data_IF_190971095617
#
_entry.id   IF_190971095617
#
_cell.length_a   1.000
_cell.length_b   1.000
_cell.length_c   1.000
_cell.angle_alpha   90.00
_cell.angle_beta   90.00
_cell.angle_gamma   90.00
#
_symmetry.space_group_name_H-M   'P 1'
#
loop_
_entity.id
_entity.type
_entity.pdbx_description
1 polymer ?
#
# COMPACT_ATOMS: atom_id res chain seq x y z
N UNK A 1 66.05 -31.06 3.91
CA UNK A 1 65.89 -32.07 2.95
C UNK A 1 65.13 -33.40 4.20
N UNK A 2 63.95 -33.12 3.87
CA UNK A 2 63.09 -34.22 5.09
C UNK A 2 61.88 -34.95 3.37
N UNK A 3 62.02 -36.11 3.32
CA UNK A 3 61.18 -37.02 3.69
C UNK A 3 59.67 -37.10 2.08
N UNK A 4 60.49 -37.63 0.79
CA UNK A 4 59.26 -38.47 0.58
C UNK A 4 58.08 -39.46 2.23
N UNK A 5 56.85 -39.64 1.33
CA UNK A 5 56.13 -41.24 0.92
C UNK A 5 54.81 -40.81 0.72
N UNK A 6 54.42 -40.55 -0.64
CA UNK A 6 52.93 -41.51 -0.97
C UNK A 6 52.67 -42.54 -0.25
N UNK A 7 51.07 -42.97 0.03
CA UNK A 7 50.65 -43.77 -0.08
C UNK A 7 49.36 -44.00 -1.06
N UNK A 8 48.68 -44.75 -1.69
CA UNK A 8 47.35 -44.87 -2.25
C UNK A 8 46.73 -45.28 -1.76
N UNK A 9 45.18 -44.94 -2.24
CA UNK A 9 43.94 -45.53 -2.26
C UNK A 9 42.68 -45.31 -1.23
N UNK A 10 41.18 -45.76 -1.67
CA UNK A 10 40.72 -46.16 -1.92
C UNK A 10 39.54 -46.14 -0.80
N UNK A 11 38.89 -45.41 -0.92
CA UNK A 11 37.15 -45.76 -0.35
C UNK A 11 36.11 -44.62 -0.39
N UNK A 12 35.55 -43.93 -1.00
CA UNK A 12 34.25 -44.70 -1.76
C UNK A 12 32.99 -43.89 -0.69
N UNK A 13 32.82 -43.12 -1.56
CA UNK A 13 30.66 -42.81 -0.81
C UNK A 13 30.28 -42.36 0.52
N UNK A 14 29.55 -41.10 0.78
CA UNK A 14 28.13 -40.75 0.34
C UNK A 14 27.93 -39.49 0.57
N UNK A 15 26.64 -38.86 0.06
CA UNK A 15 25.52 -38.46 0.06
C UNK A 15 26.04 -37.17 1.37
N UNK A 16 25.22 -36.01 0.83
CA UNK A 16 23.76 -35.33 0.17
C UNK A 16 24.26 -33.95 -0.12
N UNK A 17 23.05 -33.64 -0.65
CA UNK A 17 22.44 -31.97 -1.32
C UNK A 17 22.46 -31.10 0.39
N UNK A 18 22.41 -29.77 -0.22
CA UNK A 18 21.62 -29.00 0.42
C UNK A 18 22.23 -28.08 1.49
N UNK A 19 22.65 -27.26 1.37
CA UNK A 19 21.78 -25.88 2.15
C UNK A 19 23.33 -24.45 1.75
N UNK A 20 22.58 -23.74 0.28
CA UNK A 20 22.80 -22.54 0.05
C UNK A 20 22.19 -21.92 0.88
N UNK A 21 21.67 -21.25 2.54
CA UNK A 21 21.24 -20.46 3.10
C UNK A 21 21.61 -19.14 2.43
N UNK A 22 20.95 -18.69 2.06
CA UNK A 22 21.47 -16.98 1.71
C UNK A 22 20.45 -16.52 3.30
N UNK A 23 21.60 -15.57 3.76
CA UNK A 23 20.97 -14.78 5.21
C UNK A 23 20.17 -14.29 4.79
N UNK A 24 18.82 -14.47 5.72
CA UNK A 24 17.48 -13.90 5.74
C UNK A 24 18.01 -12.33 6.14
N UNK A 25 17.53 -11.28 5.27
CA UNK A 25 17.82 -10.21 5.47
C UNK A 25 16.41 -9.91 7.03
N UNK A 26 16.61 -9.46 8.17
CA UNK A 26 16.19 -9.25 9.17
C UNK A 26 15.04 -8.16 8.33
N UNK A 27 13.67 -8.36 8.06
CA UNK A 27 12.99 -7.80 7.43
C UNK A 27 12.55 -6.67 9.02
N UNK A 28 12.63 -5.31 9.38
CA UNK A 28 11.96 -5.46 10.84
C UNK A 28 10.45 -5.20 10.75
N UNK A 29 10.20 -5.53 12.13
CA UNK A 29 8.38 -6.24 12.04
C UNK A 29 7.78 -5.04 12.02
N UNK A 30 6.77 -5.58 11.05
CA UNK A 30 6.03 -4.36 10.75
C UNK A 30 4.92 -3.88 11.41
N UNK A 31 4.57 -2.38 11.91
CA UNK A 31 4.27 -1.64 12.81
C UNK A 31 3.26 -1.98 13.02
N UNK A 32 2.34 -2.31 14.42
CA UNK A 32 0.94 -3.02 14.62
C UNK A 32 0.47 -2.70 13.88
N UNK A 33 -1.06 -3.45 13.41
CA UNK A 33 -2.16 -2.42 12.63
C UNK A 33 -2.87 -2.28 13.16
N UNK A 34 -3.78 -0.88 13.07
CA UNK A 34 -4.28 -0.23 13.92
C UNK A 34 -5.96 -1.04 14.70
N UNK A 35 -6.59 -0.64 15.45
CA UNK A 35 -7.78 -1.23 15.76
C UNK A 35 -8.65 -1.00 14.90
N UNK A 36 -9.81 -1.88 14.61
CA UNK A 36 -10.66 -1.64 13.79
C UNK A 36 -12.08 -0.72 14.57
N UNK A 37 -12.18 0.43 14.34
CA UNK A 37 -13.24 1.14 14.88
C UNK A 37 -14.42 0.78 13.88
N UNK A 38 -15.89 0.82 14.59
CA UNK A 38 -17.05 0.37 14.16
C UNK A 38 -17.27 0.98 12.86
N UNK A 39 -17.30 0.09 11.69
CA UNK A 39 -17.82 0.17 9.96
C UNK A 39 -19.00 1.29 10.39
N UNK A 40 -19.13 2.72 9.67
CA UNK A 40 -20.04 3.60 9.27
C UNK A 40 -20.83 3.37 8.24
N UNK A 41 -21.64 3.47 8.24
CA UNK A 41 -22.59 2.80 7.23
C UNK A 41 -22.34 3.24 5.64
N UNK A 42 -22.78 2.55 5.00
CA UNK A 42 -22.51 2.20 3.30
C UNK A 42 -23.36 3.47 3.00
N UNK A 43 -23.67 4.21 1.63
CA UNK A 43 -22.19 4.00 0.95
C UNK A 43 -21.21 5.01 1.41
N UNK A 44 -19.87 4.61 0.73
CA UNK A 44 -19.35 5.74 1.38
C UNK A 44 -18.75 6.77 0.29
N UNK A 45 -18.63 7.90 0.94
CA UNK A 45 -19.07 9.91 -0.28
C UNK A 45 -18.01 10.51 0.22
N UNK A 46 -17.47 11.60 -0.67
CA UNK A 46 -16.88 12.12 -0.43
C UNK A 46 -16.83 12.51 0.61
N UNK A 47 -17.64 13.14 1.19
CA UNK A 47 -17.81 13.91 2.87
C UNK A 47 -17.02 12.78 3.80
N UNK A 48 -17.78 11.42 3.86
CA UNK A 48 -17.38 10.74 4.76
C UNK A 48 -15.56 10.42 4.44
N UNK A 49 -15.15 10.46 3.51
CA UNK A 49 -13.70 10.04 3.08
C UNK A 49 -12.85 11.48 3.43
N UNK A 50 -13.48 12.34 3.61
CA UNK A 50 -12.77 13.91 4.26
C UNK A 50 -12.42 13.55 5.89
N UNK A 51 -13.88 12.61 6.47
CA UNK A 51 -13.95 12.54 7.76
C UNK A 51 -12.83 11.54 8.45
N UNK A 52 -12.91 10.48 7.38
CA UNK A 52 -12.02 9.58 7.98
C UNK A 52 -10.80 10.05 7.48
N UNK A 53 -10.04 11.23 6.48
CA UNK A 53 -8.75 11.41 6.64
C UNK A 53 -8.59 12.50 7.86
N UNK A 54 -9.63 13.63 8.06
CA UNK A 54 -9.73 14.28 9.19
C UNK A 54 -8.94 16.00 9.55
N UNK A 55 -7.75 15.67 9.96
CA UNK A 55 -7.21 16.85 10.23
C UNK A 55 -5.94 17.12 9.51
N UNK A 56 -5.77 15.54 8.64
CA UNK A 56 -4.63 16.08 7.54
C UNK A 56 -4.28 17.31 6.69
N UNK A 57 -3.43 17.57 5.90
CA UNK A 57 -3.71 18.77 5.30
C UNK A 57 -4.31 18.37 3.82
N UNK A 58 -4.20 20.05 3.51
CA UNK A 58 -5.41 19.93 2.61
C UNK A 58 -5.15 18.88 0.78
N UNK A 59 -4.21 18.70 0.41
CA UNK A 59 -3.83 17.63 -1.00
C UNK A 59 -3.89 16.27 -0.15
N UNK A 60 -4.06 16.00 1.33
CA UNK A 60 -5.18 14.82 1.24
C UNK A 60 -6.20 14.29 1.34
N UNK A 61 -6.79 15.69 1.89
CA UNK A 61 -8.12 16.00 1.14
C UNK A 61 -8.57 15.93 0.61
N UNK A 62 -8.06 16.61 -0.54
CA UNK A 62 -8.66 16.41 -1.75
C UNK A 62 -8.13 15.50 -2.80
N UNK A 63 -6.91 14.03 -2.25
CA UNK A 63 -6.50 12.89 -2.57
C UNK A 63 -7.88 11.79 -2.26
N UNK A 64 -8.44 11.97 -0.69
CA UNK A 64 -9.32 11.52 -0.36
C UNK A 64 -10.82 11.50 -1.23
N UNK A 65 -10.62 12.23 -1.26
CA UNK A 65 -12.08 12.77 -2.15
C UNK A 65 -12.21 12.82 -3.82
N UNK A 66 -10.57 12.48 -4.32
CA UNK A 66 -10.50 12.22 -5.72
C UNK A 66 -10.98 10.73 -5.39
N UNK A 67 -10.35 9.96 -4.50
CA UNK A 67 -10.73 8.31 -4.20
C UNK A 67 -12.39 8.08 -4.18
N UNK A 68 -12.92 8.68 -3.32
CA UNK A 68 -14.89 8.53 -3.55
C UNK A 68 -15.19 8.99 -4.68
N UNK A 69 -14.57 10.00 -5.40
CA UNK A 69 -15.64 10.38 -6.44
C UNK A 69 -15.10 9.34 -7.80
N UNK A 70 -13.84 8.68 -7.76
CA UNK A 70 -13.77 7.16 -8.52
C UNK A 70 -14.03 6.38 -7.88
N UNK A 71 -14.64 5.90 -6.92
CA UNK A 71 -15.91 4.47 -6.55
C UNK A 71 -17.22 4.76 -6.83
N UNK A 72 -17.87 6.48 -6.66
CA UNK A 72 -18.80 6.85 -7.05
C UNK A 72 -18.88 6.89 -8.57
N UNK A 73 -17.99 6.74 -9.39
CA UNK A 73 -17.98 6.86 -10.71
C UNK A 73 -17.78 5.17 -11.32
N UNK A 74 -17.54 4.45 -11.05
CA UNK A 74 -17.42 2.94 -10.94
C UNK A 74 -18.42 2.79 -10.71
N UNK A 75 -19.00 2.91 -9.90
CA UNK A 75 -20.48 2.45 -9.83
C UNK A 75 -21.93 2.66 -10.69
N UNK A 76 -21.69 4.20 -10.90
CA UNK A 76 -22.03 4.71 -11.89
C UNK A 76 -22.25 3.93 -13.16
N UNK A 77 -21.07 3.69 -14.00
CA UNK A 77 -20.62 3.13 -14.82
C UNK A 77 -21.21 1.52 -15.27
N UNK A 78 -21.42 0.65 -13.88
CA UNK A 78 -22.24 -0.90 -13.77
C UNK A 78 -20.59 -1.42 -13.35
N UNK A 79 -19.49 -0.65 -12.88
CA UNK A 79 -18.42 -1.19 -12.50
C UNK A 79 -18.52 -1.74 -10.69
N UNK A 80 -17.82 -2.53 -10.22
CA UNK A 80 -17.49 -3.54 -9.01
C UNK A 80 -16.82 -2.02 -8.43
N UNK A 81 -17.99 -1.73 -7.28
CA UNK A 81 -17.33 -0.40 -6.39
C UNK A 81 -17.14 -0.92 -4.76
N UNK A 82 -15.85 -1.30 -4.31
CA UNK A 82 -15.19 -1.75 -2.86
C UNK A 82 -15.61 -0.48 -2.10
N UNK A 83 -16.26 -0.35 -1.58
CA UNK A 83 -16.65 0.51 -0.38
C UNK A 83 -15.88 0.60 0.96
N UNK A 84 -15.49 -0.73 1.32
CA UNK A 84 -15.16 -1.35 2.50
C UNK A 84 -13.70 -0.89 2.25
N UNK A 85 -13.50 -1.75 0.96
CA UNK A 85 -11.56 -1.14 0.44
C UNK A 85 -11.41 0.40 0.96
N UNK A 86 -12.33 1.13 -0.27
CA UNK A 86 -11.96 2.64 0.02
C UNK A 86 -11.87 2.75 1.26
N UNK A 87 -12.79 2.50 2.17
CA UNK A 87 -12.54 3.01 3.87
C UNK A 87 -11.19 2.52 4.51
N UNK A 88 -10.57 0.96 3.91
CA UNK A 88 -9.76 0.49 4.99
C UNK A 88 -8.45 1.09 4.38
N UNK A 89 -7.99 1.71 3.00
CA UNK A 89 -7.29 2.25 2.35
C UNK A 89 -7.53 3.73 2.96
N UNK A 90 -8.65 4.77 3.36
CA UNK A 90 -7.96 5.96 3.91
C UNK A 90 -7.57 5.90 5.18
N UNK A 91 -8.12 5.07 5.81
CA UNK A 91 -7.71 4.86 7.34
C UNK A 91 -6.01 4.67 7.71
N UNK A 92 -5.71 3.44 6.67
CA UNK A 92 -4.05 3.46 6.23
C UNK A 92 -3.58 4.37 5.85
N UNK A 93 -4.08 5.10 5.34
CA UNK A 93 -2.98 6.47 4.80
C UNK A 93 -2.98 7.13 5.78
N UNK A 94 -4.57 7.39 6.59
CA UNK A 94 -4.59 8.35 7.55
C UNK A 94 -3.75 7.72 8.22
N UNK A 95 -3.53 6.75 8.83
CA UNK A 95 -2.45 6.16 9.83
C UNK A 95 -1.09 6.65 10.05
N UNK A 96 -0.66 6.14 8.50
CA UNK A 96 0.80 6.57 7.70
C UNK A 96 1.05 7.77 7.82
N UNK A 97 0.20 9.02 7.51
CA UNK A 97 0.82 10.59 6.86
C UNK A 97 0.48 11.08 8.76
N UNK A 98 -0.45 10.89 9.41
CA UNK A 98 -0.68 11.81 10.76
C UNK A 98 0.94 11.40 11.41
N UNK A 99 2.11 10.20 11.33
CA UNK A 99 3.19 10.39 11.87
C UNK A 99 4.06 11.60 11.08
N UNK A 100 4.06 12.18 10.41
CA UNK A 100 4.69 12.57 9.25
C UNK A 100 4.95 13.81 9.80
N UNK A 101 5.92 14.81 8.83
CA UNK A 101 5.45 16.36 9.29
C UNK A 101 4.54 16.92 7.78
N UNK A 102 3.95 17.95 8.08
CA UNK A 102 2.47 18.20 7.17
C UNK A 102 2.88 18.61 6.15
N UNK A 103 4.35 19.30 5.82
CA UNK A 103 4.84 19.55 4.55
C UNK A 103 4.57 18.04 3.54
N UNK A 104 5.67 17.12 4.28
CA UNK A 104 6.19 15.64 3.95
C UNK A 104 4.58 15.03 3.57
N UNK A 105 3.53 15.10 4.46
CA UNK A 105 2.39 14.39 4.26
C UNK A 105 1.62 15.33 2.76
N UNK A 106 1.82 16.34 2.83
CA UNK A 106 1.62 17.18 1.80
C UNK A 106 1.88 16.40 0.23
N UNK A 107 3.23 16.58 0.44
CA UNK A 107 3.89 16.18 -0.72
C UNK A 107 3.73 14.94 -1.25
N UNK A 108 3.45 14.09 -0.09
CA UNK A 108 3.01 12.16 -0.62
C UNK A 108 1.59 12.59 -1.32
N UNK A 109 0.57 13.22 -0.35
CA UNK A 109 -0.41 13.28 -1.20
C UNK A 109 -0.70 13.91 -2.29
N UNK A 110 0.11 14.72 -2.65
CA UNK A 110 0.03 15.01 -4.01
C UNK A 110 0.56 14.63 -5.00
N UNK A 111 1.38 13.40 -4.61
CA UNK A 111 2.26 12.34 -5.55
C UNK A 111 1.13 11.71 -6.09
N UNK A 112 0.58 10.93 -4.76
CA UNK A 112 -0.35 9.99 -5.05
C UNK A 112 -2.11 10.24 -5.91
N UNK A 113 -1.89 11.61 -5.75
CA UNK A 113 -3.20 12.28 -6.63
C UNK A 113 -2.75 12.78 -7.90
N UNK A 114 -1.46 13.23 -8.75
CA UNK A 114 -1.15 13.09 -9.75
C UNK A 114 -1.05 11.44 -10.52
N UNK A 115 -0.47 10.30 -9.55
CA UNK A 115 -0.40 9.39 -10.30
C UNK A 115 -2.29 8.65 -10.00
N UNK A 116 -2.49 8.89 -9.41
CA UNK A 116 -4.24 8.87 -9.66
C UNK A 116 -5.01 9.69 -10.99
N UNK A 117 -4.70 10.64 -11.35
CA UNK A 117 -4.97 11.56 -12.37
C UNK A 117 -4.10 10.74 -13.64
N UNK A 118 -3.52 9.86 -14.14
CA UNK A 118 -2.64 9.28 -15.03
C UNK A 118 -3.50 8.09 -15.56
N UNK A 119 -4.68 7.22 -14.48
CA UNK A 119 -4.72 6.18 -14.68
C UNK A 119 -6.12 6.84 -15.83
N UNK A 120 -6.17 6.29 -16.64
CA UNK A 120 -7.55 5.93 -17.59
C UNK A 120 -8.78 5.82 -17.24
N UNK A 121 -9.42 7.15 -17.07
CA UNK A 121 -11.23 6.81 -16.52
C UNK A 121 -12.01 6.95 -17.87
N UNK A 122 -12.53 6.20 -17.73
CA UNK A 122 -14.03 6.98 -18.80
C UNK A 122 -14.60 8.13 -18.18
N UNK A 123 -14.77 8.92 -19.32
CA UNK A 123 -15.01 10.43 -19.40
C UNK A 123 -16.26 10.82 -18.12
N UNK A 124 -17.35 9.83 -18.17
CA UNK A 124 -18.18 10.13 -17.43
C UNK A 124 -17.75 10.11 -16.10
N UNK A 125 -16.79 9.79 -15.47
CA UNK A 125 -15.66 10.17 -14.29
C UNK A 125 -15.30 11.37 -14.18
N UNK A 126 -14.87 12.45 -15.11
CA UNK A 126 -14.29 13.55 -14.75
C UNK A 126 -15.12 14.51 -14.78
N UNK A 127 -16.36 14.12 -15.13
CA UNK A 127 -17.09 15.39 -15.13
C UNK A 127 -18.26 15.67 -13.77
N UNK A 128 -17.42 14.69 -12.83
CA UNK A 128 -18.22 14.88 -10.97
C UNK A 128 -18.33 16.14 -10.34
N UNK A 129 -17.11 16.98 -10.96
CA UNK A 129 -16.94 18.21 -10.47
C UNK A 129 -17.05 19.34 -10.40
N UNK A 130 -18.15 19.38 -11.28
CA UNK A 130 -18.98 20.68 -11.93
C UNK A 130 -20.20 20.98 -11.15
N UNK A 131 -20.78 20.77 -10.30
CA UNK A 131 -21.94 20.63 -10.12
C UNK A 131 -21.81 21.63 -8.68
#
# INVERSE_FOLDING_TARGET
MMRSLLPLAAAMAALTLSACEEPAASTPPAPPAPPSPPSPDLPMTGAKAREIIGDLPLPCVELASLKADMLTCAERVGGAADHEGLRTELRDLRWTLQSLPADEAASRCSALTNELRTQPKPQACWNLGNG
#
